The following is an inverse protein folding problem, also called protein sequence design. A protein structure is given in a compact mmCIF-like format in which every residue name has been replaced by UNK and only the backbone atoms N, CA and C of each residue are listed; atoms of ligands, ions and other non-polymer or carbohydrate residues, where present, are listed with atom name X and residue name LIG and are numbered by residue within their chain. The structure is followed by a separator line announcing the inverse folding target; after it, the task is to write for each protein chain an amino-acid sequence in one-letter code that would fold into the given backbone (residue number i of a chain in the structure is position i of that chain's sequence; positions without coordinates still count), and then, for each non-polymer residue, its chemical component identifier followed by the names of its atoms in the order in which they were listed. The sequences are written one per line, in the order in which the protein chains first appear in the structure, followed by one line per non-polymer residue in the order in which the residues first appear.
data_IF_299790802048
#
_entry.id   IF_299790802048
#
_cell.length_a   1.000
_cell.length_b   1.000
_cell.length_c   1.000
_cell.angle_alpha   90.00
_cell.angle_beta   90.00
_cell.angle_gamma   90.00
#
_symmetry.space_group_name_H-M   'P 1'
#
loop_
_entity.id
_entity.type
_entity.pdbx_description
1 polymer ?
#
# COMPACT_ATOMS: atom_id res chain seq x y z
N UNK A 1 10.97 14.43 -5.21
CA UNK A 1 10.41 15.56 -4.79
C UNK A 1 9.12 15.74 -4.72
N UNK A 2 9.07 15.56 -2.78
CA UNK A 2 7.39 16.46 -2.41
C UNK A 2 7.99 17.02 -1.33
N UNK A 3 9.58 16.59 -0.50
CA UNK A 3 9.68 17.24 0.49
C UNK A 3 10.43 18.35 0.10
N UNK A 4 11.06 19.34 -0.66
CA UNK A 4 11.34 19.79 -1.17
C UNK A 4 9.86 21.38 -1.33
N UNK A 5 9.05 20.63 -1.21
CA UNK A 5 8.10 21.78 -1.59
C UNK A 5 7.35 22.37 -0.09
N UNK A 6 7.68 21.58 0.77
CA UNK A 6 7.23 21.72 2.48
C UNK A 6 8.41 23.08 2.89
N UNK A 7 9.48 23.20 1.89
CA UNK A 7 10.66 23.99 2.45
C UNK A 7 10.58 25.46 2.46
N UNK A 8 9.25 25.58 1.39
CA UNK A 8 9.12 26.65 1.17
C UNK A 8 7.82 27.55 0.96
N UNK A 9 6.72 26.49 1.63
CA UNK A 9 5.13 26.44 2.05
C UNK A 9 4.66 26.50 2.88
N UNK A 10 3.77 26.57 3.49
CA UNK A 10 2.92 26.23 4.89
C UNK A 10 2.94 24.57 5.03
N UNK A 11 3.92 24.07 6.20
CA UNK A 11 3.88 22.59 6.38
C UNK A 11 2.59 22.21 6.51
N UNK A 12 1.79 23.08 7.08
CA UNK A 12 0.59 22.33 7.22
C UNK A 12 -0.89 22.96 6.19
N UNK A 13 0.09 23.14 5.04
CA UNK A 13 -1.27 22.85 3.82
C UNK A 13 -1.96 21.60 3.47
N UNK A 14 -3.45 21.86 3.88
CA UNK A 14 -3.96 21.17 3.43
C UNK A 14 -3.85 20.00 1.81
N UNK A 15 -3.40 20.94 1.21
CA UNK A 15 -3.76 20.55 -0.63
C UNK A 15 -2.09 19.42 -0.28
N UNK A 16 -1.20 20.22 0.08
CA UNK A 16 0.25 19.80 -0.19
C UNK A 16 0.24 18.14 0.95
N UNK A 17 0.02 18.08 2.37
CA UNK A 17 -0.72 17.01 2.52
C UNK A 17 -1.15 15.87 1.68
N UNK A 18 -2.34 16.65 1.21
CA UNK A 18 -3.16 15.59 0.87
C UNK A 18 -2.46 15.10 -0.47
N UNK A 19 -1.42 15.58 -1.06
CA UNK A 19 -1.40 15.07 -2.77
C UNK A 19 0.23 14.18 -2.30
N UNK A 20 0.54 14.55 -0.69
CA UNK A 20 1.97 14.04 -0.46
C UNK A 20 1.58 12.65 -0.43
N UNK A 21 0.27 12.56 0.59
CA UNK A 21 -0.50 11.05 1.14
C UNK A 21 -0.38 10.41 -0.09
N UNK A 22 -1.40 10.91 -1.22
CA UNK A 22 -1.85 10.12 -2.46
C UNK A 22 -0.01 9.24 -3.31
N UNK A 23 0.64 10.13 -3.27
CA UNK A 23 2.10 9.43 -3.45
C UNK A 23 2.38 8.45 -2.39
N UNK A 24 2.15 8.79 -1.66
CA UNK A 24 2.20 7.71 -0.94
C UNK A 24 1.55 6.32 -0.98
N UNK A 25 0.97 6.29 -1.26
CA UNK A 25 -0.14 5.46 -1.46
C UNK A 25 -0.20 4.84 -2.84
N UNK A 26 0.64 5.78 -3.94
CA UNK A 26 0.92 5.12 -5.03
C UNK A 26 2.13 4.14 -4.51
N UNK A 27 3.21 4.67 -3.88
CA UNK A 27 4.26 3.68 -3.34
C UNK A 27 3.66 2.81 -2.32
N UNK A 28 2.49 2.44 -2.46
CA UNK A 28 2.08 1.68 -0.96
C UNK A 28 3.02 1.29 0.50
N UNK A 29 3.21 2.76 0.72
CA UNK A 29 4.00 2.99 1.63
C UNK A 29 2.48 3.68 2.80
N UNK A 30 1.82 3.08 2.84
CA UNK A 30 0.28 3.18 3.60
C UNK A 30 0.85 4.01 5.38
N UNK A 31 1.40 3.40 5.82
CA UNK A 31 1.77 3.98 7.46
C UNK A 31 1.89 5.66 7.29
N UNK A 32 2.77 6.45 6.34
CA UNK A 32 3.11 7.04 6.14
C UNK A 32 1.91 8.24 5.03
N UNK A 33 1.02 7.48 4.44
CA UNK A 33 -0.24 7.92 3.98
C UNK A 33 -0.81 8.30 5.27
N UNK A 34 -1.27 7.35 5.96
CA UNK A 34 -2.18 7.69 7.18
C UNK A 34 -1.47 8.55 7.92
N UNK A 35 -0.28 8.90 8.60
CA UNK A 35 -0.25 10.05 8.74
C UNK A 35 -0.08 11.41 8.02
N UNK A 36 -0.23 11.82 7.30
CA UNK A 36 -0.69 12.66 6.61
C UNK A 36 -1.72 12.93 6.45
N UNK A 37 -2.29 12.10 6.32
CA UNK A 37 -4.31 12.38 6.08
C UNK A 37 -4.41 12.66 7.42
N UNK A 38 -4.28 12.25 8.35
CA UNK A 38 -4.38 12.36 9.81
C UNK A 38 -3.76 13.88 10.24
N UNK A 39 -2.70 14.16 9.55
CA UNK A 39 -2.49 15.84 10.31
C UNK A 39 -3.34 16.34 9.19
N UNK A 40 -3.53 16.53 8.07
CA UNK A 40 -4.75 17.45 7.05
C UNK A 40 -5.91 17.10 8.17
N UNK A 41 -6.63 16.48 8.23
CA UNK A 41 -7.68 16.18 9.32
C UNK A 41 -7.60 16.75 10.65
N UNK A 42 -6.59 17.30 11.17
CA UNK A 42 -6.59 17.67 12.55
C UNK A 42 -6.07 19.21 11.81
N UNK A 43 -5.99 19.83 10.92
CA UNK A 43 -5.30 21.26 10.65
C UNK A 43 -6.68 21.63 9.94
N UNK A 44 -7.49 21.00 9.35
CA UNK A 44 -8.72 21.59 9.07
C UNK A 44 -9.97 20.41 9.44
N UNK A 45 -10.55 20.01 10.48
CA UNK A 45 -11.40 19.27 10.09
C UNK A 45 -12.77 19.00 9.81
N UNK A 46 -12.86 19.44 8.41
CA UNK A 46 -13.71 19.28 7.66
C UNK A 46 -13.35 18.98 6.09
N UNK A 47 -11.97 18.84 5.93
CA UNK A 47 -12.08 18.71 4.60
C UNK A 47 -12.58 17.16 4.49
N UNK A 48 -13.32 16.69 3.04
CA UNK A 48 -13.53 15.66 2.71
C UNK A 48 -12.55 14.83 2.19
N UNK A 49 -12.01 15.14 1.40
CA UNK A 49 -10.54 14.83 0.50
C UNK A 49 -9.88 14.30 1.57
N UNK A 50 -9.41 14.42 2.44
CA UNK A 50 -8.69 14.02 3.55
C UNK A 50 -9.44 13.24 4.39
N UNK A 51 -10.69 13.36 4.83
CA UNK A 51 -11.41 11.79 5.96
C UNK A 51 -11.72 10.80 4.78
N UNK A 52 -11.88 11.03 3.76
CA UNK A 52 -12.03 9.86 2.89
C UNK A 52 -10.57 9.39 2.17
N UNK A 53 -9.59 10.11 1.98
CA UNK A 53 -7.97 9.57 2.22
C UNK A 53 -7.77 8.81 2.91
N UNK A 54 -7.82 9.00 4.01
CA UNK A 54 -7.36 8.44 5.81
C UNK A 54 -8.14 7.27 5.83
N UNK A 55 -9.48 6.63 5.30
CA UNK A 55 -10.20 5.69 5.67
C UNK A 55 -9.63 4.71 4.51
N UNK A 56 -9.31 5.08 3.38
CA UNK A 56 -8.63 4.42 1.92
C UNK A 56 -7.58 4.05 2.30
N UNK A 57 -6.72 4.65 3.13
CA UNK A 57 -5.27 4.51 3.42
C UNK A 57 -5.64 3.28 4.20
N UNK A 58 -6.35 3.31 5.15
CA UNK A 58 -6.25 2.46 6.37
C UNK A 58 -7.04 0.73 5.65
N UNK A 59 -7.82 1.07 4.68
CA UNK A 59 -8.45 -0.08 4.25
C UNK A 59 -7.09 -0.70 3.40
N UNK A 60 -6.76 0.10 2.51
CA UNK A 60 -5.69 -0.23 1.87
C UNK A 60 -4.37 -1.02 2.75
N UNK A 61 -3.99 -0.49 4.21
CA UNK A 61 -2.82 -0.67 4.89
C UNK A 61 -3.71 -2.69 5.66
N UNK A 62 -4.67 -2.66 5.88
CA UNK A 62 -5.55 -3.69 6.51
C UNK A 62 -6.17 -4.68 5.51
N UNK A 63 -6.43 -4.69 3.96
CA UNK A 63 -6.03 -5.47 2.68
C UNK A 63 -4.47 -5.63 2.64
N UNK A 64 -3.39 -5.11 3.12
CA UNK A 64 -1.72 -5.22 2.48
C UNK A 64 -1.18 -6.09 4.10
N UNK A 65 -1.93 -5.96 4.89
CA UNK A 65 -1.19 -7.04 6.05
C UNK A 65 -2.15 -8.22 5.59
N UNK A 66 -2.86 -8.06 5.12
CA UNK A 66 -3.45 -9.68 4.50
C UNK A 66 -2.48 -11.02 3.34
N UNK A 67 -2.38 -12.26 3.84
CA UNK A 67 -1.68 -12.61 3.05
C UNK A 67 -2.86 -12.96 1.51
N UNK A 68 -2.38 -13.11 0.68
CA UNK A 68 -3.27 -13.26 -0.39
C UNK A 68 -2.34 -14.25 -1.18
N UNK A 69 -3.03 -15.54 -0.58
CA UNK A 69 -2.26 -16.57 -1.81
C UNK A 69 -2.41 -16.82 -2.97
N UNK A 70 -2.93 -16.08 -3.75
CA UNK A 70 -3.45 -16.19 -4.85
C UNK A 70 -2.50 -15.73 -5.35
N UNK A 71 -1.62 -13.98 -5.35
CA UNK A 71 -0.87 -13.46 -5.64
C UNK A 71 0.48 -13.93 -4.93
N UNK A 72 0.50 -14.61 -4.17
CA UNK A 72 1.47 -15.42 -3.90
C UNK A 72 1.96 -16.56 -5.18
N UNK A 73 1.45 -16.95 -5.31
CA UNK A 73 1.29 -18.38 -6.01
C UNK A 73 0.86 -17.75 -7.55
N UNK A 74 0.73 -16.33 -7.88
CA UNK A 74 0.94 -15.67 -9.25
C UNK A 74 -1.05 -16.21 -10.34
N UNK A 75 -1.56 -16.92 -9.81
CA UNK A 75 -2.86 -17.15 -10.22
C UNK A 75 -3.85 -15.87 -10.17
N UNK A 76 -4.77 -16.16 -10.96
CA UNK A 76 -6.32 -15.23 -10.65
C UNK A 76 -6.94 -16.29 -9.56
N UNK A 77 -7.95 -15.41 -8.79
CA UNK A 77 -8.68 -15.70 -7.57
C UNK A 77 -9.75 -16.84 -8.11
N UNK A 78 -10.56 -16.99 -9.42
CA UNK A 78 -10.85 -17.87 -9.71
C UNK A 78 -10.34 -18.84 -10.11
N UNK A 79 -9.18 -19.00 -9.93
CA UNK A 79 -8.10 -20.15 -10.65
C UNK A 79 -8.78 -21.60 -9.81
N UNK A 80 -8.67 -22.73 -11.05
CA UNK A 80 -9.13 -23.69 -10.45
C UNK A 80 -8.03 -24.78 -9.81
N UNK A 81 -8.34 -26.02 -9.02
CA UNK A 81 -7.52 -26.46 -8.44
C UNK A 81 -6.36 -27.23 -9.41
N UNK A 82 -5.82 -27.33 -10.74
CA UNK A 82 -5.04 -27.56 -11.53
C UNK A 82 -4.36 -26.45 -11.84
N UNK A 83 -4.96 -25.45 -12.40
CA UNK A 83 -3.97 -24.47 -12.01
C UNK A 83 -3.07 -23.70 -10.72
N UNK A 84 -4.31 -24.14 -9.54
CA UNK A 84 -3.30 -23.97 -8.04
C UNK A 84 -1.97 -25.01 -7.87
N UNK A 85 -2.25 -25.92 -8.07
CA UNK A 85 -1.02 -27.12 -8.31
C UNK A 85 -0.23 -26.98 -9.52
N UNK A 86 -0.59 -26.52 -10.27
CA UNK A 86 0.60 -26.73 -11.31
C UNK A 86 1.68 -25.19 -10.78
N UNK A 87 1.01 -24.20 -10.42
CA UNK A 87 1.74 -22.81 -9.95
C UNK A 87 2.61 -23.21 -8.73
N UNK A 88 2.14 -24.14 -8.00
CA UNK A 88 2.42 -24.36 -6.42
C UNK A 88 3.74 -25.46 -7.19
N UNK A 89 3.71 -26.20 -7.93
CA UNK A 89 4.93 -27.31 -7.93
C UNK A 89 6.35 -26.56 -8.46
N UNK A 90 5.78 -25.66 -9.55
CA UNK A 90 6.89 -24.68 -9.90
C UNK A 90 7.33 -23.90 -9.07
N UNK A 91 6.73 -23.03 -8.09
CA UNK A 91 7.43 -22.32 -7.06
C UNK A 91 8.33 -23.22 -5.75
N UNK A 92 7.59 -24.28 -5.85
CA UNK A 92 8.11 -25.07 -4.32
C UNK A 92 9.68 -26.15 -5.39
N UNK A 93 9.68 -25.88 -6.65
CA UNK A 93 10.65 -26.28 -7.49
C UNK A 93 12.05 -25.60 -7.43
N UNK A 94 11.48 -24.24 -7.61
CA UNK A 94 11.93 -22.70 -8.23
C UNK A 94 13.24 -22.37 -6.30
N UNK A 95 11.89 -22.40 -5.33
CA UNK A 95 12.51 -21.76 -4.08
C UNK A 95 12.80 -23.45 -2.96
N UNK A 96 12.89 -24.30 -3.57
CA UNK A 96 13.64 -25.24 -2.69
C UNK A 96 14.95 -24.97 -2.06
N UNK A 97 14.95 -25.27 -0.05
CA UNK A 97 16.28 -24.90 -0.13
C UNK A 97 17.49 -25.46 -0.43
N UNK A 98 17.30 -26.45 -0.91
CA UNK A 98 18.96 -27.44 -1.58
C UNK A 98 19.00 -26.84 -3.19
N UNK A 99 18.22 -25.93 -3.55
CA UNK A 99 18.66 -25.12 -4.68
C UNK A 99 19.38 -23.71 -4.17
N UNK A 100 19.40 -23.12 -3.11
CA UNK A 100 20.84 -22.46 -2.24
C UNK A 100 21.46 -22.51 -1.04
N UNK A 101 21.98 -24.05 -0.94
CA UNK A 101 22.72 -24.84 -0.42
C UNK A 101 24.61 -23.62 -0.47
N UNK A 102 25.06 -22.86 0.04
CA UNK A 102 26.17 -21.89 0.53
C UNK A 102 27.12 -23.66 0.62
#
# INVERSE_FOLDING_TARGET
MCTEVLRSGNENDLDVLCDRAEAYLVNEQFDEAIEDYQKAVNANGDSRKAKEGLEKAKRLKKQAARKDYYKILGVRRNANKREIMKAYRKLAQQWHPDNFSD
#
